data_IF_355508294940
#
_entry.id   IF_355508294940
#
_cell.length_a   1.000
_cell.length_b   1.000
_cell.length_c   1.000
_cell.angle_alpha   90.00
_cell.angle_beta   90.00
_cell.angle_gamma   90.00
#
_symmetry.space_group_name_H-M   'P 1'
#
loop_
_entity.id
_entity.type
_entity.pdbx_description
1 polymer ?
#
# COMPACT_ATOMS: atom_id res chain seq x y z
N UNK A 1 -0.89 -25.38 4.00
CA UNK A 1 -0.55 -24.68 5.19
C UNK A 1 0.87 -25.15 5.39
N UNK A 2 1.78 -25.72 4.78
CA UNK A 2 3.27 -25.51 4.70
C UNK A 2 3.65 -24.85 4.20
N UNK A 3 3.36 -24.20 3.04
CA UNK A 3 3.81 -23.56 2.25
C UNK A 3 3.61 -21.43 2.90
N UNK A 4 2.63 -21.32 4.05
CA UNK A 4 2.26 -20.23 4.35
C UNK A 4 2.64 -20.34 5.51
N UNK A 5 3.46 -21.42 6.51
CA UNK A 5 4.35 -21.31 7.27
C UNK A 5 5.72 -21.15 6.79
N UNK A 6 6.06 -21.77 6.37
CA UNK A 6 7.22 -21.15 5.13
C UNK A 6 7.74 -19.64 4.86
N UNK A 7 6.99 -19.38 4.40
CA UNK A 7 6.83 -17.89 4.28
C UNK A 7 6.55 -17.02 5.31
N UNK A 8 6.49 -17.28 6.44
CA UNK A 8 5.65 -16.79 7.76
C UNK A 8 7.33 -16.86 8.28
N UNK A 9 7.95 -17.91 8.27
CA UNK A 9 9.19 -17.79 8.96
C UNK A 9 10.54 -16.96 8.39
N UNK A 10 10.26 -16.88 6.86
CA UNK A 10 10.97 -16.21 5.90
C UNK A 10 10.85 -15.08 6.57
N UNK A 11 9.54 -14.50 6.21
CA UNK A 11 9.13 -13.20 6.96
C UNK A 11 9.80 -12.27 7.78
N UNK A 12 9.69 -13.24 8.84
CA UNK A 12 9.94 -12.76 10.27
C UNK A 12 11.74 -13.13 10.23
N UNK A 13 12.15 -13.76 9.83
CA UNK A 13 13.55 -13.96 9.84
C UNK A 13 14.22 -13.17 9.29
N UNK A 14 13.47 -12.40 7.69
CA UNK A 14 13.82 -11.05 7.17
C UNK A 14 13.60 -9.75 8.26
N UNK A 15 12.84 -9.72 8.62
CA UNK A 15 12.22 -8.48 9.37
C UNK A 15 13.12 -8.15 10.94
N UNK A 16 13.45 -9.72 11.07
CA UNK A 16 14.24 -9.77 12.19
C UNK A 16 15.70 -8.98 12.00
N UNK A 17 16.11 -9.68 11.18
CA UNK A 17 17.73 -9.35 10.32
C UNK A 17 17.68 -7.54 10.11
N UNK A 18 16.70 -6.97 9.61
CA UNK A 18 16.77 -6.06 8.94
C UNK A 18 16.22 -4.88 9.64
N UNK A 19 15.12 -4.85 10.59
CA UNK A 19 14.93 -4.10 11.20
C UNK A 19 15.42 -4.20 12.83
N UNK A 20 15.83 -3.33 13.19
CA UNK A 20 16.14 -3.29 14.43
C UNK A 20 15.24 -3.31 15.74
N UNK A 21 13.76 -3.10 15.59
CA UNK A 21 12.56 -3.07 15.85
C UNK A 21 12.05 -4.57 16.15
N UNK A 22 12.01 -5.35 15.02
CA UNK A 22 11.30 -6.42 15.01
C UNK A 22 12.83 -7.53 15.39
N UNK A 23 13.87 -6.97 14.85
CA UNK A 23 14.82 -8.06 15.80
C UNK A 23 15.00 -7.96 17.28
N UNK A 24 14.44 -7.18 18.22
CA UNK A 24 14.34 -7.07 19.54
C UNK A 24 13.07 -7.51 20.13
N UNK A 25 11.91 -7.44 19.53
CA UNK A 25 10.64 -7.98 19.44
C UNK A 25 10.78 -9.69 19.46
N UNK A 26 11.85 -10.57 18.21
CA UNK A 26 11.40 -11.41 18.18
C UNK A 26 12.53 -12.46 18.89
N UNK A 27 13.69 -11.57 19.86
CA UNK A 27 14.75 -11.92 20.30
C UNK A 27 14.44 -13.40 21.08
N UNK A 28 13.64 -13.21 21.38
CA UNK A 28 13.29 -14.30 22.63
C UNK A 28 12.07 -15.56 22.03
N UNK A 29 11.82 -15.37 20.94
CA UNK A 29 11.15 -16.67 20.22
C UNK A 29 11.62 -17.86 20.07
N UNK A 30 10.83 -18.85 20.93
CA UNK A 30 11.46 -20.26 20.23
C UNK A 30 11.76 -20.81 19.50
N UNK A 31 12.57 -22.10 19.15
CA UNK A 31 12.68 -22.13 17.62
C UNK A 31 11.74 -22.72 16.55
N UNK A 32 10.96 -23.31 17.28
CA UNK A 32 9.58 -24.19 17.05
C UNK A 32 8.10 -22.57 16.92
N UNK A 33 8.75 -21.92 17.21
CA UNK A 33 7.43 -20.76 17.31
C UNK A 33 6.45 -20.63 15.91
N UNK A 34 5.08 -20.74 16.23
CA UNK A 34 4.28 -20.76 15.35
C UNK A 34 3.85 -18.90 15.37
N UNK A 35 2.74 -18.55 13.99
CA UNK A 35 1.79 -17.44 14.26
C UNK A 35 1.37 -16.78 15.59
N UNK A 36 0.47 -17.94 16.08
CA UNK A 36 0.02 -17.10 17.34
C UNK A 36 1.42 -16.70 18.35
N UNK A 37 2.95 -17.24 18.29
CA UNK A 37 3.79 -16.96 19.11
C UNK A 37 4.54 -15.55 19.06
N UNK A 38 4.26 -15.29 17.96
CA UNK A 38 4.95 -13.64 17.84
C UNK A 38 4.20 -12.76 18.08
N UNK A 39 5.08 -11.66 18.95
CA UNK A 39 4.13 -10.69 19.88
C UNK A 39 3.26 -9.68 19.09
N UNK A 40 2.25 -9.51 19.20
CA UNK A 40 1.37 -8.40 18.67
C UNK A 40 1.87 -7.04 18.54
N UNK A 41 1.94 -5.79 17.85
CA UNK A 41 2.23 -4.81 17.58
C UNK A 41 1.48 -4.23 16.81
N UNK A 42 1.67 -2.61 17.33
CA UNK A 42 0.43 -1.24 17.05
C UNK A 42 0.73 -0.67 16.35
N UNK A 43 -0.28 0.16 15.75
CA UNK A 43 0.58 1.40 15.12
C UNK A 43 1.18 2.79 15.76
N UNK A 44 0.31 2.82 16.83
CA UNK A 44 1.29 3.97 17.89
C UNK A 44 2.65 3.33 18.13
N UNK A 45 2.58 2.22 18.16
CA UNK A 45 4.11 1.89 18.88
C UNK A 45 4.66 1.62 17.34
N UNK A 46 4.66 1.26 16.30
CA UNK A 46 5.55 1.29 15.19
C UNK A 46 5.54 2.43 14.67
N UNK A 47 4.52 3.72 15.02
CA UNK A 47 5.44 5.12 14.67
C UNK A 47 6.27 5.64 15.51
N UNK A 48 5.91 5.32 16.33
CA UNK A 48 6.91 5.52 17.96
C UNK A 48 8.46 5.59 17.36
N UNK A 49 8.45 4.29 17.30
CA UNK A 49 9.88 3.95 16.84
C UNK A 49 10.02 3.67 15.21
N UNK A 50 9.67 4.36 14.11
CA UNK A 50 9.77 4.26 13.16
C UNK A 50 10.85 3.96 12.17
N UNK A 51 11.79 5.07 12.67
CA UNK A 51 13.28 4.91 12.19
C UNK A 51 13.83 3.23 12.50
N UNK A 52 13.81 2.71 13.73
CA UNK A 52 13.69 1.30 14.44
C UNK A 52 13.06 0.30 13.45
N UNK A 53 12.09 0.46 12.75
CA UNK A 53 11.07 -0.39 12.77
C UNK A 53 11.18 -0.38 10.65
N UNK A 54 11.28 0.29 10.10
CA UNK A 54 11.86 0.24 8.83
C UNK A 54 12.86 -0.72 8.90
N UNK A 55 12.96 -1.53 7.36
CA UNK A 55 14.16 -2.13 7.00
C UNK A 55 15.29 -1.96 6.43
N UNK A 56 14.89 -0.84 5.89
CA UNK A 56 15.97 -0.04 5.30
C UNK A 56 16.46 1.30 5.79
N UNK A 57 17.26 1.27 6.43
CA UNK A 57 18.31 2.32 7.68
C UNK A 57 18.57 3.42 6.76
N UNK A 58 18.15 3.48 5.68
CA UNK A 58 18.83 5.07 5.12
C UNK A 58 17.60 5.98 4.94
N UNK A 59 16.48 5.55 5.27
CA UNK A 59 14.89 5.98 5.68
C UNK A 59 14.28 6.66 6.92
N UNK A 60 14.31 7.89 7.11
CA UNK A 60 14.08 8.40 8.68
C UNK A 60 12.84 9.03 8.18
N UNK A 61 12.31 9.14 9.52
CA UNK A 61 10.59 9.94 9.30
C UNK A 61 11.11 11.11 8.90
N UNK A 62 12.43 11.73 9.58
CA UNK A 62 11.87 13.09 9.22
C UNK A 62 12.33 13.38 7.58
N UNK A 63 12.80 12.72 6.91
CA UNK A 63 12.88 12.74 5.68
C UNK A 63 11.39 12.28 5.13
N UNK A 64 10.78 11.17 5.18
CA UNK A 64 9.22 10.76 5.08
C UNK A 64 8.05 11.79 4.94
N UNK A 65 8.62 13.29 6.55
CA UNK A 65 7.24 13.84 6.71
C UNK A 65 7.64 14.92 5.76
N UNK A 66 9.09 15.76 5.61
CA UNK A 66 9.39 16.17 4.81
C UNK A 66 8.65 16.36 3.24
N UNK A 67 8.92 14.64 2.86
CA UNK A 67 8.46 14.51 1.54
C UNK A 67 6.72 14.81 1.70
N UNK A 68 6.10 14.48 2.74
CA UNK A 68 4.78 14.69 2.52
C UNK A 68 4.43 15.82 2.73
N UNK A 69 4.68 17.14 3.50
CA UNK A 69 4.64 17.94 3.23
C UNK A 69 4.05 18.84 2.04
N UNK A 70 4.47 18.44 0.91
CA UNK A 70 3.94 18.79 -0.95
C UNK A 70 3.43 17.94 -1.26
N UNK A 71 2.01 18.54 -1.25
CA UNK A 71 0.91 17.68 -1.74
C UNK A 71 0.86 16.88 -3.61
N UNK A 72 1.74 17.82 -4.32
CA UNK A 72 2.49 17.19 -5.28
C UNK A 72 3.45 16.01 -5.69
N UNK A 73 4.28 15.76 -4.41
CA UNK A 73 4.73 13.75 -4.34
C UNK A 73 3.90 13.37 -3.98
N UNK A 74 2.12 13.07 -3.96
CA UNK A 74 1.27 12.46 -4.00
C UNK A 74 1.45 11.69 -5.75
N UNK A 75 1.57 10.41 -5.29
CA UNK A 75 1.75 9.54 -6.33
C UNK A 75 3.17 10.11 -7.04
N UNK A 76 4.45 10.34 -6.19
CA UNK A 76 5.44 10.35 -6.33
C UNK A 76 6.27 9.55 -5.86
N UNK A 77 7.43 8.65 -6.16
CA UNK A 77 8.45 8.12 -5.23
C UNK A 77 9.60 8.81 -4.65
N UNK A 78 9.42 8.84 -3.79
CA UNK A 78 10.40 9.57 -2.68
C UNK A 78 11.75 8.80 -2.93
N UNK A 79 13.10 9.48 -3.40
CA UNK A 79 14.36 9.35 -4.09
C UNK A 79 14.17 8.10 -4.84
N UNK A 80 13.29 8.44 -6.09
CA UNK A 80 12.79 7.27 -6.94
C UNK A 80 12.48 5.90 -6.67
N UNK A 81 12.44 5.41 -5.02
CA UNK A 81 12.27 4.10 -4.58
C UNK A 81 10.73 3.82 -4.33
N UNK A 82 10.49 4.56 -3.07
CA UNK A 82 9.25 4.50 -2.49
C UNK A 82 8.46 5.59 -2.54
N UNK A 83 7.04 4.93 -2.67
CA UNK A 83 5.90 5.19 -2.41
C UNK A 83 5.27 5.16 -1.18
N UNK A 84 4.81 6.19 -0.99
CA UNK A 84 4.03 6.51 0.91
C UNK A 84 2.90 6.52 0.64
N UNK A 85 2.59 5.50 1.65
CA UNK A 85 0.77 5.41 1.71
C UNK A 85 0.46 6.04 3.53
N UNK A 86 -0.38 6.50 3.86
CA UNK A 86 -0.98 6.51 5.31
C UNK A 86 -2.19 5.99 5.36
N UNK A 87 -2.46 5.42 6.32
CA UNK A 87 -4.10 5.12 6.65
C UNK A 87 -4.40 6.41 6.86
N UNK A 88 -6.34 6.36 7.24
CA UNK A 88 -6.98 7.56 7.10
C UNK A 88 -6.54 7.99 8.86
N UNK A 89 -6.49 7.91 9.54
CA UNK A 89 -5.70 8.49 10.91
C UNK A 89 -7.23 8.33 11.73
N UNK A 90 -8.36 7.70 11.60
CA UNK A 90 -9.41 8.01 12.27
C UNK A 90 -9.26 7.95 13.84
N UNK A 91 -8.24 7.54 14.31
CA UNK A 91 -8.00 7.45 15.97
C UNK A 91 -6.72 8.12 15.91
N UNK A 92 -6.42 9.12 15.05
CA UNK A 92 -5.87 10.46 15.74
C UNK A 92 -4.02 10.45 14.82
N UNK A 93 -3.90 9.01 14.67
CA UNK A 93 -2.04 8.87 14.50
C UNK A 93 -2.32 7.69 12.69
N UNK A 94 -2.00 8.49 11.86
CA UNK A 94 -2.01 7.63 10.62
C UNK A 94 -0.79 6.35 10.84
N UNK A 95 -0.94 5.37 10.18
CA UNK A 95 0.40 4.75 9.98
C UNK A 95 1.08 5.21 8.77
N UNK A 96 2.43 5.31 8.52
CA UNK A 96 2.86 5.65 7.34
C UNK A 96 3.62 4.55 6.60
N UNK A 97 3.34 3.77 5.74
CA UNK A 97 4.08 2.87 5.02
C UNK A 97 4.28 2.86 3.44
N UNK A 98 6.00 2.68 3.41
CA UNK A 98 6.71 2.86 2.25
C UNK A 98 6.49 1.61 1.70
N UNK A 99 6.50 1.62 0.02
CA UNK A 99 5.92 0.81 -0.81
C UNK A 99 6.98 0.82 -1.59
N UNK A 100 8.06 -0.07 -2.23
CA UNK A 100 9.05 -0.40 -3.17
C UNK A 100 8.44 -0.37 -4.53
N UNK A 101 8.93 -0.78 -5.43
CA UNK A 101 8.22 -1.37 -7.06
C UNK A 101 7.84 -2.87 -7.42
N UNK A 102 8.66 -3.52 -6.00
CA UNK A 102 8.76 -4.65 -5.97
C UNK A 102 6.90 -5.63 -5.19
N UNK A 103 7.26 -4.34 -4.23
CA UNK A 103 5.97 -4.54 -3.53
C UNK A 103 4.66 -4.01 -4.63
N UNK A 104 4.40 -2.94 -4.90
CA UNK A 104 3.49 -2.50 -5.81
C UNK A 104 3.38 -3.23 -6.77
N UNK A 105 4.24 -3.91 -7.22
CA UNK A 105 3.56 -4.76 -8.44
C UNK A 105 3.20 -6.03 -8.01
N UNK A 106 3.84 -6.69 -7.11
CA UNK A 106 2.83 -7.91 -6.07
C UNK A 106 1.64 -7.13 -5.69
N UNK A 107 1.66 -6.48 -5.52
CA UNK A 107 0.00 -6.15 -4.82
C UNK A 107 -0.89 -5.67 -6.08
N UNK A 108 -0.61 -5.19 -7.23
CA UNK A 108 -1.07 -4.89 -8.01
C UNK A 108 -1.75 -5.94 -8.98
N UNK A 109 -1.11 -7.21 -8.91
CA UNK A 109 -0.93 -8.60 -9.74
C UNK A 109 -1.93 -9.11 -8.59
N UNK A 110 -2.09 -8.78 -7.53
CA UNK A 110 -2.65 -9.74 -6.69
C UNK A 110 -4.29 -9.01 -6.52
N UNK A 111 -4.58 -7.93 -6.55
CA UNK A 111 -5.21 -6.83 -6.88
C UNK A 111 -6.36 -7.28 -8.17
N UNK A 112 -5.42 -7.37 -9.24
CA UNK A 112 -5.96 -7.98 -10.90
C UNK A 112 -6.43 -9.19 -10.29
N UNK A 113 -5.56 -10.33 -10.04
CA UNK A 113 -5.67 -11.92 -10.03
C UNK A 113 -7.06 -11.94 -8.96
N UNK A 114 -7.49 -11.08 -7.66
CA UNK A 114 -8.63 -11.28 -6.58
C UNK A 114 -9.77 -10.60 -7.41
N UNK A 115 -10.07 -9.49 -7.94
CA UNK A 115 -10.37 -8.89 -8.96
C UNK A 115 -11.59 -9.46 -9.65
N UNK A 116 -10.90 -10.35 -10.63
CA UNK A 116 -10.81 -11.06 -12.18
C UNK A 116 -10.71 -12.64 -11.76
N UNK A 117 -11.44 -13.16 -10.13
CA UNK A 117 -11.25 -14.47 -9.86
C UNK A 117 -11.94 -15.23 -10.84
N UNK A 118 -13.18 -14.82 -11.87
CA UNK A 118 -13.86 -15.98 -12.65
C UNK A 118 -13.19 -15.11 -14.05
N UNK A 119 -13.32 -16.48 -15.11
CA UNK A 119 -12.69 -16.17 -16.86
C UNK A 119 -13.83 -14.64 -16.89
N UNK A 120 -15.04 -15.21 -16.45
CA UNK A 120 -16.22 -14.07 -17.43
C UNK A 120 -16.02 -13.11 -17.18
N UNK A 121 -15.53 -12.15 -15.64
CA UNK A 121 -15.33 -11.13 -15.30
C UNK A 121 -14.03 -10.71 -16.01
N UNK A 122 -12.59 -11.31 -16.01
CA UNK A 122 -11.89 -11.09 -16.82
C UNK A 122 -12.32 -10.54 -18.59
N UNK A 123 -12.80 -11.78 -18.55
CA UNK A 123 -13.28 -11.44 -20.50
C UNK A 123 -14.52 -10.29 -20.22
N UNK A 124 -15.03 -9.84 -19.54
CA UNK A 124 -16.02 -8.94 -19.73
C UNK A 124 -15.33 -7.33 -19.76
N UNK A 125 -14.26 -7.68 -18.28
CA UNK A 125 -12.86 -6.27 -18.00
C UNK A 125 -12.26 -6.08 -19.39
N UNK A 126 -12.00 -7.02 -20.31
CA UNK A 126 -11.40 -6.59 -21.48
C UNK A 126 -11.81 -6.24 -22.81
N UNK A 127 -13.22 -7.23 -22.85
CA UNK A 127 -14.08 -6.37 -24.09
C UNK A 127 -14.53 -4.90 -23.43
N UNK A 128 -14.80 -4.54 -22.83
CA UNK A 128 -14.58 -3.45 -22.10
C UNK A 128 -13.92 -2.44 -22.03
N UNK A 129 -13.05 -2.47 -22.97
CA UNK A 129 -11.93 -1.73 -22.93
C UNK A 129 -10.91 -1.20 -21.52
N UNK A 130 -10.80 -2.49 -20.90
CA UNK A 130 -10.34 -2.25 -19.88
C UNK A 130 -10.41 -0.83 -18.86
N UNK A 131 -11.52 -0.61 -18.86
CA UNK A 131 -11.91 0.91 -17.99
C UNK A 131 -12.14 0.78 -16.30
N UNK A 132 -11.50 1.34 -15.57
CA UNK A 132 -11.40 0.90 -14.25
C UNK A 132 -11.69 2.89 -13.63
N UNK A 133 -12.73 2.59 -12.52
CA UNK A 133 -13.06 3.48 -11.71
C UNK A 133 -13.04 3.20 -10.39
N UNK A 134 -12.15 4.30 -9.75
CA UNK A 134 -11.48 3.81 -8.39
C UNK A 134 -12.06 5.25 -7.40
N UNK A 135 -12.82 5.26 -6.35
CA UNK A 135 -13.46 6.20 -5.64
C UNK A 135 -12.72 6.15 -3.95
N UNK A 136 -12.30 7.28 -3.98
CA UNK A 136 -11.46 7.27 -2.38
C UNK A 136 -11.55 8.92 -2.11
N UNK A 137 -10.92 9.24 -1.42
CA UNK A 137 -10.59 10.32 -0.28
C UNK A 137 -9.41 11.02 -1.25
N UNK A 138 -9.47 11.96 -2.37
CA UNK A 138 -8.36 12.77 -3.00
C UNK A 138 -7.22 13.92 -1.74
N UNK A 139 -6.28 14.06 -2.18
CA UNK A 139 -5.61 14.71 -1.78
C UNK A 139 -4.51 14.49 -0.11
N UNK A 140 -4.70 13.24 -0.16
CA UNK A 140 -4.02 12.48 1.11
C UNK A 140 -2.97 11.39 0.48
N UNK A 141 -2.11 10.97 1.02
CA UNK A 141 -1.08 9.84 1.04
C UNK A 141 -2.21 8.35 0.88
N UNK A 142 -2.94 8.64 0.48
CA UNK A 142 -3.97 7.24 0.91
C UNK A 142 -3.75 6.52 -0.78
N UNK A 143 -5.60 5.58 -0.76
CA UNK A 143 -5.68 4.90 -1.48
C UNK A 143 -5.43 5.44 -3.31
N UNK A 144 -6.00 7.23 -3.42
CA UNK A 144 -5.76 7.84 -4.52
C UNK A 144 -3.88 8.27 -4.93
N UNK A 145 -2.84 8.02 -4.13
CA UNK A 145 -1.54 7.51 -4.45
C UNK A 145 -1.69 6.98 -5.22
N UNK A 146 -2.31 5.17 -5.23
CA UNK A 146 -1.81 4.50 -6.42
C UNK A 146 -2.08 5.03 -7.16
N UNK A 147 -3.34 5.46 -8.04
CA UNK A 147 -3.78 5.57 -9.47
C UNK A 147 -3.19 7.14 -9.95
N UNK A 148 -2.77 7.81 -8.85
CA UNK A 148 -1.56 8.83 -9.34
C UNK A 148 -0.20 8.19 -9.76
N UNK A 149 0.18 7.41 -9.23
CA UNK A 149 0.87 6.57 -9.75
C UNK A 149 1.38 5.99 -11.29
N UNK A 150 0.25 4.82 -10.57
CA UNK A 150 0.01 4.09 -12.02
C UNK A 150 0.13 4.83 -13.24
N UNK A 151 -0.82 6.44 -13.25
CA UNK A 151 -1.19 7.25 -13.84
C UNK A 151 0.35 7.81 -14.87
N UNK A 152 1.09 8.68 -13.98
CA UNK A 152 2.21 8.99 -14.20
C UNK A 152 3.28 7.49 -14.86
N UNK A 153 3.38 6.42 -14.41
CA UNK A 153 3.98 5.96 -15.00
C UNK A 153 3.56 5.06 -16.49
N UNK A 154 2.09 5.43 -16.50
CA UNK A 154 1.44 4.63 -18.15
C UNK A 154 0.52 5.69 -17.89
N UNK A 155 0.93 6.82 -19.08
CA UNK A 155 0.26 7.89 -19.45
C UNK A 155 -0.78 7.73 -20.90
N UNK A 156 -0.86 6.30 -21.17
CA UNK A 156 -1.80 5.99 -21.75
C UNK A 156 -3.25 5.76 -21.49
N UNK A 157 -2.70 4.96 -20.42
CA UNK A 157 -3.82 4.50 -19.22
C UNK A 157 -5.37 5.93 -18.83
N UNK A 158 -4.88 7.37 -18.96
CA UNK A 158 -5.66 8.34 -18.45
C UNK A 158 -6.78 7.83 -18.81
N UNK A 159 -7.43 7.71 -20.17
CA UNK A 159 -9.27 6.93 -20.79
C UNK A 159 -9.24 6.11 -20.13
N UNK A 160 -8.57 5.16 -19.68
CA UNK A 160 -8.69 3.40 -19.38
C UNK A 160 -8.90 3.97 -17.82
N UNK A 161 -8.78 4.69 -17.08
CA UNK A 161 -9.00 4.98 -15.63
C UNK A 161 -9.42 6.34 -15.14
N UNK A 162 -10.46 6.07 -13.99
CA UNK A 162 -11.60 7.35 -13.46
C UNK A 162 -11.04 7.40 -11.81
N UNK A 163 -10.51 8.46 -11.55
CA UNK A 163 -10.46 8.07 -9.74
C UNK A 163 -11.59 9.44 -9.89
N UNK A 164 -12.22 9.41 -8.74
CA UNK A 164 -13.59 10.34 -7.78
C UNK A 164 -13.17 10.30 -6.72
N UNK A 165 -13.49 11.43 -5.97
CA UNK A 165 -13.22 11.84 -4.78
C UNK A 165 -14.53 11.18 -3.99
N UNK A 166 -14.44 10.72 -3.22
CA UNK A 166 -15.46 10.19 -2.12
C UNK A 166 -16.83 11.01 -1.41
N UNK A 167 -16.08 12.15 -1.41
CA UNK A 167 -17.01 13.57 -1.05
C UNK A 167 -17.37 13.84 -2.15
N UNK A 168 -17.23 13.65 -3.39
CA UNK A 168 -18.77 14.29 -4.72
C UNK A 168 -19.81 13.31 -4.25
N UNK A 169 -20.85 14.30 -4.44
CA UNK A 169 -22.10 14.03 -4.29
C UNK A 169 -22.46 13.22 -5.12
N UNK A 170 -23.36 11.88 -4.21
CA UNK A 170 -23.73 10.46 -5.08
C UNK A 170 -24.21 10.41 -6.32
N UNK A 171 -25.12 11.44 -6.67
CA UNK A 171 -25.74 11.95 -7.89
C UNK A 171 -24.51 12.23 -8.99
N UNK A 172 -23.72 12.77 -8.52
CA UNK A 172 -22.80 13.23 -9.60
C UNK A 172 -21.59 12.08 -9.67
N UNK A 173 -21.72 11.10 -8.64
CA UNK A 173 -20.64 10.03 -8.76
C UNK A 173 -21.02 9.04 -10.16
N UNK A 174 -22.91 8.62 -9.43
CA UNK A 174 -23.24 8.20 -11.10
C UNK A 174 -23.62 8.83 -12.08
N UNK A 175 -23.71 9.80 -12.57
CA UNK A 175 -23.83 10.47 -13.95
C UNK A 175 -22.71 10.07 -14.74
N UNK A 176 -21.31 10.41 -13.66
CA UNK A 176 -19.52 10.11 -13.95
C UNK A 176 -19.35 8.68 -14.24
N UNK A 177 -19.77 7.84 -13.51
CA UNK A 177 -19.41 6.98 -13.80
C UNK A 177 -20.34 5.93 -15.54
N UNK A 178 -21.72 6.44 -15.50
CA UNK A 178 -22.51 5.96 -16.53
C UNK A 178 -21.99 6.87 -18.12
N UNK A 179 -21.32 8.10 -17.87
CA UNK A 179 -20.75 7.97 -18.79
C UNK A 179 -18.95 7.78 -19.08
N UNK A 180 -18.55 7.22 -18.02
CA UNK A 180 -17.53 6.29 -18.51
C UNK A 180 -17.37 4.97 -18.99
#
# INVERSE_FOLDING_TARGET
KALAQKRLKELAAYAGRNSPYYGRLYKELPEDWKLTDLPTVNKVDLMAHFDMWLTDRTVTEGAVNSFMEDRENIGRLMDGKYLIFTTSGSTGNPLVVLYDKTCMNISSALSVLRAYARREDLSAFIKKGKRTASIFAEGFYLGSGSVKYQLRRMPWKKGMMMNLDVRTPTAEIVEKLNRF
#
